data_IF_075454340711
#
_entry.id   IF_075454340711
#
_cell.length_a   1.000
_cell.length_b   1.000
_cell.length_c   1.000
_cell.angle_alpha   90.00
_cell.angle_beta   90.00
_cell.angle_gamma   90.00
#
_symmetry.space_group_name_H-M   'P 1'
#
loop_
_entity.id
_entity.type
_entity.pdbx_description
1 polymer ?
#
# COMPACT_ATOMS: atom_id res chain seq x y z
N UNK A 1 -7.07 18.32 -3.23
CA UNK A 1 -6.37 16.86 -2.31
C UNK A 1 -6.82 16.74 -1.15
N UNK A 2 -7.15 15.12 -1.13
CA UNK A 2 -7.15 14.48 -0.25
C UNK A 2 -6.63 13.55 0.93
N UNK A 3 -6.40 14.11 2.02
CA UNK A 3 -5.63 12.94 3.02
C UNK A 3 -6.70 12.41 3.78
N UNK A 4 -6.14 10.96 3.92
CA UNK A 4 -7.15 9.79 4.18
C UNK A 4 -6.02 9.16 5.99
N UNK A 5 -6.25 9.34 6.81
CA UNK A 5 -5.51 8.91 7.76
C UNK A 5 -6.59 7.58 8.24
N UNK A 6 -6.32 6.52 8.30
CA UNK A 6 -6.51 5.01 9.06
C UNK A 6 -5.61 4.44 10.12
N UNK A 7 -5.76 4.11 10.62
CA UNK A 7 -5.52 2.55 12.16
C UNK A 7 -5.67 1.33 11.81
N UNK A 8 -4.64 0.53 11.85
CA UNK A 8 -4.46 -0.99 11.57
C UNK A 8 -3.58 -1.36 10.89
N UNK A 9 -4.21 -2.70 9.93
CA UNK A 9 -2.86 -3.36 9.38
C UNK A 9 -2.88 -2.48 8.15
N UNK A 10 -1.29 -1.90 7.78
CA UNK A 10 -1.32 -1.06 7.07
C UNK A 10 -1.08 -1.99 5.30
N UNK A 11 -1.52 -2.88 5.00
CA UNK A 11 -1.63 -3.69 4.06
C UNK A 11 -3.21 -3.90 3.70
N UNK A 12 -3.88 -4.18 4.72
CA UNK A 12 -4.96 -4.53 4.37
C UNK A 12 -5.65 -2.83 4.51
N UNK A 13 -5.45 -2.11 5.27
CA UNK A 13 -6.32 -0.81 5.23
C UNK A 13 -5.97 -0.08 3.56
N UNK A 14 -4.99 -0.34 3.34
CA UNK A 14 -4.56 0.62 1.89
C UNK A 14 -5.15 -0.58 0.88
N UNK A 15 -5.48 -1.98 0.58
CA UNK A 15 -6.12 -2.61 -0.30
C UNK A 15 -7.91 -2.12 0.08
N UNK A 16 -7.78 -2.06 1.12
CA UNK A 16 -9.49 -1.86 1.09
C UNK A 16 -9.66 -0.18 0.63
N UNK A 17 -8.65 0.16 0.93
CA UNK A 17 -8.78 1.55 0.24
C UNK A 17 -8.61 2.33 -0.96
N UNK A 18 -8.36 1.54 -1.69
CA UNK A 18 -8.05 1.19 -2.87
C UNK A 18 -9.54 0.43 -4.09
N UNK A 19 -9.71 -0.48 -3.57
CA UNK A 19 -11.32 -1.12 -3.65
C UNK A 19 -12.45 -0.28 -3.33
N UNK A 20 -12.31 0.48 -2.37
CA UNK A 20 -13.55 1.68 -2.11
C UNK A 20 -13.58 2.83 -2.92
N UNK A 21 -12.27 3.06 -3.31
CA UNK A 21 -11.44 4.35 -4.58
C UNK A 21 -12.11 3.65 -5.56
N UNK A 22 -12.01 2.76 -6.33
CA UNK A 22 -11.61 1.60 -7.63
C UNK A 22 -10.26 1.90 -8.43
N UNK A 23 -9.43 2.06 -7.29
CA UNK A 23 -8.13 2.98 -7.50
C UNK A 23 -7.38 1.84 -9.13
N UNK A 24 -6.87 2.58 -9.95
CA UNK A 24 -6.16 1.81 -11.06
C UNK A 24 -4.63 1.63 -10.78
N UNK A 25 -3.91 2.01 -9.64
CA UNK A 25 -2.79 1.54 -9.32
C UNK A 25 -2.75 2.49 -7.94
N UNK A 26 -1.56 1.61 -7.25
CA UNK A 26 -1.59 2.41 -5.83
C UNK A 26 0.73 2.21 -6.01
N UNK A 27 0.83 3.46 -5.37
CA UNK A 27 2.25 3.72 -5.20
C UNK A 27 2.56 4.16 -4.11
N UNK A 28 3.78 3.22 -4.13
CA UNK A 28 4.35 3.14 -2.32
C UNK A 28 5.48 3.93 -2.36
N UNK A 29 5.83 5.11 -1.70
CA UNK A 29 7.24 5.27 -1.87
C UNK A 29 8.53 4.32 -0.87
N UNK A 30 9.80 3.94 -1.01
CA UNK A 30 10.50 3.49 -0.26
C UNK A 30 10.70 4.32 0.90
N UNK A 31 11.10 3.50 1.84
CA UNK A 31 11.58 4.06 3.46
C UNK A 31 12.86 4.37 3.05
N UNK A 32 13.60 5.44 3.16
CA UNK A 32 15.04 5.70 3.29
C UNK A 32 15.91 5.62 4.16
N UNK A 33 15.47 4.96 5.40
CA UNK A 33 16.38 4.62 6.36
C UNK A 33 15.94 2.97 6.51
N UNK A 34 16.50 2.11 6.49
CA UNK A 34 16.02 1.06 6.67
C UNK A 34 15.32 0.21 7.50
N UNK A 35 13.89 0.30 7.79
CA UNK A 35 12.69 -0.22 7.36
C UNK A 35 12.59 -1.50 6.56
N UNK A 36 13.39 -2.50 6.67
CA UNK A 36 13.88 -3.70 5.89
C UNK A 36 12.63 -4.64 5.99
N UNK A 37 11.94 -4.47 6.28
CA UNK A 37 9.93 -5.40 7.03
C UNK A 37 8.29 -5.08 6.83
N UNK A 38 8.72 -3.86 6.82
CA UNK A 38 7.53 -3.42 6.71
C UNK A 38 6.72 -3.11 5.26
N UNK A 39 7.56 -3.07 4.12
CA UNK A 39 7.41 -2.55 3.08
C UNK A 39 7.35 -4.30 2.10
N UNK A 40 8.38 -5.05 2.61
CA UNK A 40 8.04 -6.80 2.06
C UNK A 40 7.13 -7.45 2.39
N UNK A 41 7.08 -7.21 3.48
CA UNK A 41 5.44 -7.65 4.41
C UNK A 41 4.16 -7.17 3.73
N UNK A 42 3.94 -5.75 3.87
CA UNK A 42 3.16 -5.32 3.19
C UNK A 42 2.84 -5.16 1.91
N UNK A 43 3.64 -5.20 0.78
CA UNK A 43 3.44 -5.24 -0.43
C UNK A 43 3.64 -6.54 -0.91
N UNK A 44 4.04 -7.58 -0.46
CA UNK A 44 3.98 -9.04 -0.53
C UNK A 44 1.97 -9.38 -0.29
N UNK A 45 1.28 -8.58 0.74
CA UNK A 45 -0.14 -9.09 1.34
C UNK A 45 -1.00 -8.41 -0.08
N UNK A 46 -0.43 -6.83 0.08
CA UNK A 46 -0.96 -6.30 -0.64
C UNK A 46 -0.76 -6.86 -2.59
N UNK A 47 0.32 -7.53 -2.95
CA UNK A 47 0.20 -8.14 -3.96
C UNK A 47 -1.04 -9.34 -4.76
N UNK A 48 -1.23 -10.02 -3.53
CA UNK A 48 -2.27 -11.19 -2.93
C UNK A 48 -3.82 -10.67 -2.75
N UNK A 49 -3.79 -9.07 -2.50
CA UNK A 49 -5.35 -8.87 -1.95
C UNK A 49 -5.46 -7.52 -2.81
N UNK A 50 -4.51 -6.68 -3.26
CA UNK A 50 -5.32 -5.64 -3.87
C UNK A 50 -5.49 -5.73 -5.62
N UNK A 51 -6.41 -5.46 -6.17
CA UNK A 51 -7.16 -5.70 -7.15
C UNK A 51 -6.26 -4.89 -8.42
N UNK A 52 -5.37 -3.88 -7.88
CA UNK A 52 -4.77 -3.41 -8.59
C UNK A 52 -3.17 -3.22 -8.36
N UNK A 53 -2.14 -3.08 -10.05
CA UNK A 53 -0.82 -2.86 -10.01
C UNK A 53 -0.55 -2.29 -8.51
N UNK A 54 0.51 -2.76 -7.74
CA UNK A 54 1.17 -1.82 -6.93
C UNK A 54 2.84 -1.82 -7.33
N UNK A 55 3.47 -0.21 -7.30
CA UNK A 55 4.77 0.39 -8.11
C UNK A 55 5.27 1.12 -6.51
N UNK A 56 6.36 0.74 -6.30
CA UNK A 56 7.17 0.92 -5.27
C UNK A 56 8.23 1.98 -6.11
N UNK A 57 8.66 3.29 -5.69
CA UNK A 57 9.39 4.37 -6.03
C UNK A 57 10.46 3.97 -4.96
N UNK A 58 11.49 4.00 -5.17
CA UNK A 58 12.87 4.21 -4.41
C UNK A 58 12.74 5.85 -3.75
#
# INVERSE_FOLDING_TARGET
MHVICRTGDTGYELARLADEHHAEALVLGAPEHKVHQLFGSVSTRLARHAHCPVVVVP
#
